data_IF_259163115383
#
_entry.id   IF_259163115383
#
_cell.length_a   1.000
_cell.length_b   1.000
_cell.length_c   1.000
_cell.angle_alpha   90.00
_cell.angle_beta   90.00
_cell.angle_gamma   90.00
#
_symmetry.space_group_name_H-M   'P 1'
#
loop_
_entity.id
_entity.type
_entity.pdbx_description
1 polymer ?
#
# COMPACT_ATOMS: atom_id res chain seq x y z
N UNK A 1 12.24 28.68 1.61
CA UNK A 1 11.37 28.44 0.59
C UNK A 1 10.33 27.38 1.01
N UNK A 2 9.04 27.93 0.26
CA UNK A 2 7.89 26.64 0.73
C UNK A 2 7.80 25.05 -0.13
N UNK A 3 9.11 24.80 0.25
CA UNK A 3 9.13 23.44 -0.96
C UNK A 3 8.58 22.54 0.33
N UNK A 4 7.46 21.73 -0.23
CA UNK A 4 7.41 20.44 0.05
C UNK A 4 8.12 19.23 -0.09
N UNK A 5 8.48 18.32 1.29
CA UNK A 5 9.35 16.73 0.53
C UNK A 5 8.72 15.91 1.63
N UNK A 6 8.95 14.37 1.52
CA UNK A 6 8.44 13.26 1.81
C UNK A 6 9.64 13.38 3.48
N UNK A 7 8.93 13.11 4.62
CA UNK A 7 9.93 12.69 5.47
C UNK A 7 10.50 11.07 5.57
N UNK A 8 9.76 10.39 5.29
CA UNK A 8 9.65 9.06 4.46
C UNK A 8 9.52 8.62 3.43
N UNK A 9 10.18 7.17 3.51
CA UNK A 9 9.02 6.85 2.51
C UNK A 9 7.97 6.76 2.78
N UNK A 10 6.65 6.61 1.50
CA UNK A 10 5.88 6.37 1.42
C UNK A 10 5.07 5.28 0.64
N UNK A 11 4.08 4.47 1.39
CA UNK A 11 3.33 3.50 1.16
C UNK A 11 2.21 2.97 0.69
N UNK A 12 1.95 3.03 -0.30
CA UNK A 12 0.71 2.89 -0.81
C UNK A 12 -0.18 1.67 -0.61
N UNK A 13 -0.50 0.75 0.37
CA UNK A 13 -1.05 -0.06 0.91
C UNK A 13 -1.25 0.24 2.27
N UNK A 14 -0.55 0.77 2.86
CA UNK A 14 -0.77 1.73 4.21
C UNK A 14 -1.39 2.85 4.06
N UNK A 15 -1.30 3.96 2.96
CA UNK A 15 -1.97 5.11 3.08
C UNK A 15 -1.53 6.02 1.44
N UNK A 16 -3.25 5.78 0.85
CA UNK A 16 -3.26 6.12 -0.46
C UNK A 16 -3.10 7.50 -0.99
N UNK A 17 -3.20 8.47 -0.14
CA UNK A 17 -3.14 9.58 0.02
C UNK A 17 -3.23 10.50 1.33
N UNK A 18 -2.99 11.82 1.09
CA UNK A 18 -2.85 12.84 1.98
C UNK A 18 -3.45 14.48 1.68
N UNK A 19 -4.25 14.76 2.96
CA UNK A 19 -4.63 16.60 2.40
C UNK A 19 -3.97 17.08 3.35
N UNK A 20 -2.97 17.69 2.75
CA UNK A 20 -2.29 18.74 3.71
C UNK A 20 -2.73 20.33 3.35
N UNK A 21 -3.13 21.08 4.59
CA UNK A 21 -3.65 22.50 5.02
C UNK A 21 -2.11 23.32 5.09
N UNK A 22 -1.92 24.08 4.19
CA UNK A 22 -0.88 24.55 4.45
C UNK A 22 -0.96 26.00 3.97
N UNK A 23 -0.34 27.01 5.35
CA UNK A 23 -0.77 28.27 6.18
C UNK A 23 1.02 28.69 5.38
N UNK A 24 0.81 29.95 4.88
CA UNK A 24 1.65 31.22 4.80
C UNK A 24 1.66 32.15 5.44
N UNK A 25 2.56 33.16 6.55
CA UNK A 25 2.01 34.61 6.65
C UNK A 25 3.38 35.33 7.15
N UNK A 26 2.77 36.63 6.66
CA UNK A 26 3.90 37.17 7.03
C UNK A 26 4.47 37.77 8.88
N UNK A 27 5.53 38.24 8.50
CA UNK A 27 6.66 38.42 10.25
C UNK A 27 6.07 39.65 10.66
N UNK A 28 4.81 40.26 10.17
CA UNK A 28 4.38 41.56 10.74
C UNK A 28 3.73 40.96 12.63
N UNK A 29 4.02 42.07 13.45
CA UNK A 29 3.51 42.69 14.32
C UNK A 29 2.43 41.89 14.97
N UNK A 30 1.48 42.10 13.78
CA UNK A 30 0.14 41.09 13.54
C UNK A 30 0.17 40.89 11.72
N UNK A 31 0.56 39.19 12.33
CA UNK A 31 0.45 38.57 11.17
C UNK A 31 -0.85 38.12 10.38
N UNK A 32 -0.52 38.53 9.10
CA UNK A 32 -1.74 37.95 8.08
C UNK A 32 -1.00 36.96 7.64
N UNK A 33 -1.82 35.86 7.47
CA UNK A 33 -2.14 34.70 6.57
C UNK A 33 -3.19 34.29 5.77
N UNK A 34 -2.67 33.06 4.88
CA UNK A 34 -3.56 32.59 4.07
C UNK A 34 -3.25 31.10 3.84
N UNK A 35 -4.43 30.09 4.00
CA UNK A 35 -4.38 28.98 3.47
C UNK A 35 -4.51 28.33 2.23
N UNK A 36 -3.89 27.14 1.96
CA UNK A 36 -4.61 26.48 0.59
C UNK A 36 -4.50 24.92 1.23
N UNK A 37 -5.16 24.05 0.40
CA UNK A 37 -4.96 22.80 0.72
C UNK A 37 -4.69 21.86 -0.66
N UNK A 38 -4.01 20.72 -0.14
CA UNK A 38 -3.09 20.10 -0.72
C UNK A 38 -3.18 18.86 -1.48
N UNK A 39 -4.05 18.04 -2.24
CA UNK A 39 -3.84 16.46 -2.21
C UNK A 39 -2.56 15.64 -2.54
N UNK A 40 -2.03 15.13 -2.06
CA UNK A 40 -1.12 14.40 -2.57
C UNK A 40 -1.88 13.01 -2.77
N UNK A 41 -1.63 12.65 -3.77
CA UNK A 41 -2.11 10.93 -4.43
C UNK A 41 -0.26 10.20 -4.56
N UNK A 42 -0.61 9.58 -3.50
CA UNK A 42 0.53 8.14 -3.79
C UNK A 42 0.31 7.07 -4.69
N UNK A 43 1.47 6.79 -5.90
CA UNK A 43 1.44 6.32 -6.81
C UNK A 43 1.54 4.83 -6.52
N UNK A 44 0.74 3.77 -6.66
CA UNK A 44 0.98 2.00 -6.19
C UNK A 44 1.66 1.73 -7.40
N UNK A 45 3.16 0.93 -6.51
CA UNK A 45 4.15 0.38 -7.08
C UNK A 45 3.58 -0.90 -7.28
N UNK A 46 4.43 -1.89 -7.97
CA UNK A 46 3.97 -3.34 -7.80
C UNK A 46 5.33 -4.03 -6.84
N UNK A 47 5.05 -3.87 -5.24
CA UNK A 47 6.00 -4.19 -4.64
C UNK A 47 5.84 -5.21 -3.53
N UNK A 48 4.51 -5.53 -3.18
CA UNK A 48 3.84 -6.84 -2.64
C UNK A 48 4.34 -8.17 -3.28
N UNK A 49 4.70 -8.98 -2.90
CA UNK A 49 4.59 -10.82 -3.69
C UNK A 49 3.47 -11.66 -3.82
N UNK A 50 2.76 -12.16 -4.21
CA UNK A 50 1.57 -12.95 -3.59
C UNK A 50 2.30 -13.88 -2.64
N UNK A 51 1.55 -13.96 -1.73
CA UNK A 51 1.67 -14.58 -0.06
C UNK A 51 0.28 -15.88 -0.42
N UNK A 52 0.84 -17.03 -0.01
CA UNK A 52 0.15 -18.26 0.25
C UNK A 52 -0.44 -17.60 1.80
N UNK A 53 -1.56 -18.55 2.38
CA UNK A 53 -2.39 -18.28 3.44
C UNK A 53 -1.29 -19.48 4.51
N UNK A 54 -0.62 -20.59 3.86
CA UNK A 54 0.38 -21.40 4.80
C UNK A 54 1.56 -21.28 4.32
N UNK A 55 2.98 -21.30 5.30
CA UNK A 55 3.84 -21.56 4.61
C UNK A 55 4.75 -23.07 4.21
N UNK A 56 3.83 -23.89 4.76
CA UNK A 56 4.13 -25.39 4.97
C UNK A 56 2.25 -26.31 4.20
N UNK A 57 2.51 -26.86 2.98
CA UNK A 57 1.12 -27.93 3.03
C UNK A 57 1.59 -29.08 2.48
N UNK A 58 0.84 -30.05 3.48
CA UNK A 58 0.58 -31.25 3.68
C UNK A 58 -0.69 -32.10 2.62
N UNK A 59 -0.02 -33.09 2.39
CA UNK A 59 -1.41 -33.66 1.22
C UNK A 59 -1.11 -35.51 1.20
N UNK A 60 -1.71 -35.69 1.21
CA UNK A 60 -1.86 -37.60 1.02
C UNK A 60 -2.81 -37.73 0.27
N UNK A 61 -2.19 -38.60 -0.73
CA UNK A 61 -3.26 -39.29 -1.84
C UNK A 61 -3.06 -40.92 -1.67
N UNK A 62 -4.25 -41.90 -1.84
CA UNK A 62 -3.65 -43.13 -2.26
C UNK A 62 -3.14 -44.45 -3.26
N UNK A 63 -2.58 -45.04 -3.23
CA UNK A 63 -1.65 -45.31 -4.49
C UNK A 63 -2.47 -45.60 -5.80
N UNK A 64 -4.18 -46.07 -5.55
CA UNK A 64 -4.90 -46.26 -6.70
C UNK A 64 -5.61 -45.15 -6.94
N UNK A 65 -5.47 -43.79 -6.59
CA UNK A 65 -6.34 -43.00 -7.06
C UNK A 65 -6.29 -42.94 -8.59
N UNK A 66 -7.27 -42.48 -8.91
CA UNK A 66 -7.70 -42.46 -10.30
C UNK A 66 -6.80 -40.96 -10.96
N UNK A 67 -6.19 -41.29 -12.65
CA UNK A 67 -5.96 -40.18 -12.93
C UNK A 67 -6.56 -38.32 -12.92
N UNK A 68 -6.04 -37.47 -12.98
CA UNK A 68 -6.43 -36.61 -12.13
C UNK A 68 -7.27 -36.36 -11.56
N UNK A 69 -6.71 -36.90 -10.39
CA UNK A 69 -7.39 -36.65 -8.68
C UNK A 69 -6.73 -35.50 -8.35
N UNK A 70 -7.40 -34.43 -7.77
CA UNK A 70 -6.68 -33.14 -7.38
C UNK A 70 -6.36 -33.65 -6.21
N UNK A 71 -5.08 -32.80 -5.65
CA UNK A 71 -4.50 -33.09 -4.14
C UNK A 71 -4.84 -31.93 -3.59
N UNK A 72 -4.18 -30.98 -4.02
CA UNK A 72 -4.21 -29.61 -3.19
C UNK A 72 -4.50 -28.55 -3.62
N UNK A 73 -5.41 -27.47 -3.56
CA UNK A 73 -5.35 -26.05 -4.10
C UNK A 73 -5.25 -25.09 -3.36
N UNK A 74 -4.00 -24.29 -3.70
CA UNK A 74 -4.06 -23.18 -3.37
C UNK A 74 -4.13 -21.79 -3.69
N UNK A 75 -4.21 -20.82 -2.36
CA UNK A 75 -5.05 -19.54 -2.57
C UNK A 75 -3.73 -18.80 -2.01
N UNK A 76 -3.51 -17.65 -3.31
CA UNK A 76 -2.33 -16.64 -3.17
C UNK A 76 -3.42 -15.44 -2.77
N UNK A 77 -2.60 -14.64 -1.74
CA UNK A 77 -3.23 -12.96 -1.77
C UNK A 77 -1.99 -11.96 -2.44
N UNK A 78 -2.17 -10.78 -2.88
CA UNK A 78 -0.98 -10.07 -3.16
C UNK A 78 -1.82 -8.20 -2.58
N UNK A 79 -1.42 -7.91 -2.18
CA UNK A 79 -2.19 -6.93 -1.57
C UNK A 79 -1.83 -5.12 -2.58
N UNK A 80 -0.54 -5.38 -3.57
CA UNK A 80 -1.16 -4.45 -4.47
C UNK A 80 -2.41 -4.31 -5.24
N UNK A 81 -2.73 -3.10 -5.25
CA UNK A 81 -3.90 -2.79 -5.84
C UNK A 81 -3.91 -2.83 -7.79
N UNK A 82 -5.08 -3.52 -8.21
CA UNK A 82 -4.92 -3.50 -9.90
C UNK A 82 -4.43 -2.58 -10.72
#
# INVERSE_FOLDING_TARGET
>A
SGSIFTKSPLDYEMERSYWLVIEASNQASRPIGSQIEVYVGVVNVNDNAPITEEMLYYASIPENSPANTPIITLVARDDDDD
#
